data_IF_344652653727
#
_entry.id   IF_344652653727
#
_cell.length_a   1.000
_cell.length_b   1.000
_cell.length_c   1.000
_cell.angle_alpha   90.00
_cell.angle_beta   90.00
_cell.angle_gamma   90.00
#
_symmetry.space_group_name_H-M   'P 1'
#
loop_
_entity.id
_entity.type
_entity.pdbx_description
1 polymer ?
#
# COMPACT_ATOMS: atom_id res chain seq x y z
N UNK A 1 -13.44 -12.32 -0.66
CA UNK A 1 -13.14 -11.16 0.51
C UNK A 1 -11.89 -10.84 0.22
N UNK A 2 -11.57 -9.77 -0.04
CA UNK A 2 -10.25 -8.60 -0.43
C UNK A 2 -10.26 -7.87 0.96
N UNK A 3 -8.95 -8.34 1.84
CA UNK A 3 -8.62 -7.43 3.16
C UNK A 3 -7.03 -7.06 2.41
N UNK A 4 -6.90 -5.12 2.81
CA UNK A 4 -5.85 -5.02 2.69
C UNK A 4 -5.47 -3.89 3.85
N UNK A 5 -3.85 -3.43 3.86
CA UNK A 5 -3.07 -3.01 4.93
C UNK A 5 -1.88 -2.56 4.64
N UNK A 6 -1.82 -1.03 4.43
CA UNK A 6 -0.33 -0.31 4.16
C UNK A 6 0.03 0.81 4.46
N UNK A 7 1.01 1.32 4.52
CA UNK A 7 2.01 2.32 4.66
C UNK A 7 2.89 2.54 4.07
N UNK A 8 3.29 3.69 3.56
CA UNK A 8 4.59 4.14 3.07
C UNK A 8 5.31 5.61 3.61
N UNK A 9 6.14 5.42 3.97
CA UNK A 9 7.39 6.76 4.32
C UNK A 9 7.52 7.73 2.71
N UNK A 10 6.79 8.69 3.06
CA UNK A 10 7.44 9.62 0.75
C UNK A 10 8.62 9.96 1.46
N UNK A 11 9.39 10.01 0.58
CA UNK A 11 10.91 10.31 0.27
C UNK A 11 11.14 10.61 -0.57
N UNK A 12 11.71 11.87 -1.50
CA UNK A 12 12.21 12.48 -2.83
C UNK A 12 13.18 11.58 -2.73
N UNK A 13 14.27 11.19 -2.40
CA UNK A 13 15.69 11.17 -2.46
C UNK A 13 16.09 10.08 -1.67
N UNK A 14 17.07 9.10 -1.65
CA UNK A 14 17.40 8.01 -1.14
C UNK A 14 18.88 8.88 -0.07
N UNK A 15 18.75 9.79 0.08
CA UNK A 15 19.77 10.74 1.08
C UNK A 15 19.20 11.78 1.98
N UNK A 16 19.44 12.98 1.39
CA UNK A 16 18.91 14.30 1.86
C UNK A 16 17.83 14.59 1.05
N UNK A 17 16.60 15.14 2.13
CA UNK A 17 15.46 15.73 1.35
C UNK A 17 15.70 17.32 0.31
N UNK A 18 15.07 17.54 -0.79
CA UNK A 18 14.94 18.38 -1.20
C UNK A 18 13.45 18.91 -0.83
N UNK A 19 13.04 20.49 -0.06
CA UNK A 19 11.57 20.82 0.32
C UNK A 19 11.01 21.17 -0.89
N UNK A 20 11.33 21.47 -1.94
CA UNK A 20 11.10 21.73 -3.47
C UNK A 20 10.63 20.45 -4.35
N UNK A 21 11.76 19.91 -4.10
CA UNK A 21 11.04 18.33 -5.48
C UNK A 21 9.82 17.47 -4.10
N UNK A 22 10.41 17.69 -2.71
CA UNK A 22 9.31 17.07 -1.84
C UNK A 22 7.82 17.64 -2.06
N UNK A 23 7.85 19.08 -2.11
CA UNK A 23 6.79 19.21 -2.10
C UNK A 23 5.65 19.14 -4.06
N UNK A 24 6.80 19.10 -5.04
CA UNK A 24 6.04 18.80 -6.15
C UNK A 24 5.75 17.06 -6.25
N UNK A 25 6.07 16.38 -5.44
CA UNK A 25 6.08 14.99 -5.34
C UNK A 25 4.35 14.72 -4.63
N UNK A 26 4.28 15.94 -3.30
CA UNK A 26 3.41 15.52 -2.61
C UNK A 26 1.77 16.72 -3.39
N UNK A 27 2.09 17.42 -4.31
CA UNK A 27 0.78 18.02 -5.32
C UNK A 27 0.99 17.28 -6.51
N UNK A 28 1.94 15.94 -7.00
CA UNK A 28 1.46 14.96 -7.91
C UNK A 28 1.09 13.97 -7.09
N UNK A 29 1.11 13.56 -6.09
CA UNK A 29 0.37 12.40 -5.52
C UNK A 29 -1.34 12.87 -5.08
N UNK A 30 -1.13 13.69 -4.72
CA UNK A 30 -2.54 14.62 -4.25
C UNK A 30 -3.17 14.75 -5.76
N UNK A 31 -2.94 14.69 -6.89
CA UNK A 31 -3.23 15.07 -8.37
C UNK A 31 -3.95 13.53 -8.15
N UNK A 32 -2.98 12.29 -8.55
CA UNK A 32 -3.19 11.53 -8.92
C UNK A 32 -4.31 10.76 -8.02
N UNK A 33 -4.25 11.11 -6.78
CA UNK A 33 -5.61 10.25 -5.18
C UNK A 33 -6.66 10.84 -6.00
N UNK A 34 -6.89 11.74 -6.17
CA UNK A 34 -8.03 12.90 -6.55
C UNK A 34 -8.48 12.49 -8.26
N UNK A 35 -8.00 12.29 -9.26
CA UNK A 35 -7.84 12.27 -10.66
C UNK A 35 -8.87 10.36 -10.88
N UNK A 36 -8.01 9.49 -10.07
CA UNK A 36 -8.36 8.41 -9.68
C UNK A 36 -9.72 8.00 -8.48
N UNK A 37 -9.79 8.89 -7.75
CA UNK A 37 -10.76 9.17 -6.81
C UNK A 37 -10.85 7.83 -5.67
N UNK A 38 -9.69 8.12 -5.59
CA UNK A 38 -9.40 6.82 -4.49
C UNK A 38 -9.49 7.00 -2.98
N UNK A 39 -9.83 8.28 -2.53
CA UNK A 39 -10.57 8.74 -1.88
C UNK A 39 -11.80 8.28 -1.44
N UNK A 40 -12.82 7.73 -2.98
CA UNK A 40 -14.10 7.02 -2.86
C UNK A 40 -14.20 5.68 -2.47
N UNK A 41 -12.89 4.93 -2.72
CA UNK A 41 -12.58 3.88 -2.36
C UNK A 41 -13.32 3.37 -1.23
N UNK A 42 -13.90 2.17 -0.93
CA UNK A 42 -14.47 1.24 0.28
C UNK A 42 -13.84 1.29 1.42
N UNK A 43 -12.29 1.46 0.95
CA UNK A 43 -11.20 1.75 2.05
C UNK A 43 -11.37 2.90 2.81
N UNK A 44 -9.52 3.26 3.53
CA UNK A 44 -9.61 4.15 3.74
C UNK A 44 -7.80 4.80 3.45
N UNK A 45 -7.67 5.79 3.08
CA UNK A 45 -6.58 6.25 2.34
C UNK A 45 -6.23 7.61 3.18
N UNK A 46 -4.93 7.78 3.83
CA UNK A 46 -4.69 9.25 4.40
C UNK A 46 -3.33 9.23 3.93
N UNK A 47 -3.08 11.09 3.38
CA UNK A 47 -1.77 11.43 3.51
C UNK A 47 -1.70 12.50 4.29
N UNK A 48 -0.35 12.06 5.22
CA UNK A 48 -0.60 12.98 6.59
C UNK A 48 0.96 13.55 6.41
N UNK A 49 1.48 14.63 7.62
CA UNK A 49 2.94 15.12 7.94
C UNK A 49 2.82 14.87 9.41
N UNK A 50 4.33 13.64 9.79
CA UNK A 50 4.19 13.33 11.27
C UNK A 50 5.91 14.27 11.18
N UNK A 51 6.12 14.62 11.96
CA UNK A 51 7.38 15.42 11.95
C UNK A 51 8.36 15.91 11.22
N UNK A 52 7.29 16.97 9.76
CA UNK A 52 8.14 16.68 8.55
C UNK A 52 8.44 15.92 7.94
N UNK A 53 8.00 14.67 7.98
CA UNK A 53 8.24 13.40 7.01
C UNK A 53 6.49 13.38 6.95
N UNK A 54 6.52 12.84 5.10
CA UNK A 54 4.75 12.63 5.14
C UNK A 54 4.77 11.23 4.73
N UNK A 55 3.68 10.56 4.82
CA UNK A 55 3.38 9.63 5.39
C UNK A 55 2.12 8.96 4.42
N UNK A 56 1.68 8.01 4.05
CA UNK A 56 0.38 6.87 3.43
C UNK A 56 -0.07 6.12 4.00
N UNK A 57 -1.23 6.15 4.78
CA UNK A 57 -1.46 4.86 5.15
C UNK A 57 -2.74 4.77 4.06
N UNK A 58 -2.84 3.21 3.92
CA UNK A 58 -4.32 2.73 3.36
C UNK A 58 -4.76 1.39 3.95
N UNK A 59 -6.20 1.34 4.44
CA UNK A 59 -6.77 0.08 4.72
C UNK A 59 -8.19 -0.09 4.00
N UNK A 60 -8.45 -1.63 4.18
CA UNK A 60 -9.48 -1.84 3.47
C UNK A 60 -9.97 -3.10 3.45
N UNK A 61 -11.55 -3.12 3.35
CA UNK A 61 -11.80 -5.16 3.51
C UNK A 61 -13.42 -4.60 2.36
N UNK A 62 -12.62 -5.52 1.08
CA UNK A 62 -13.94 -5.67 0.36
C UNK A 62 -14.72 -7.05 0.08
N UNK A 63 -15.98 -7.58 -0.12
CA UNK A 63 -16.50 -8.72 -0.63
C UNK A 63 -15.70 -9.63 -1.75
N UNK A 64 -15.28 -8.70 -2.62
CA UNK A 64 -14.75 -9.37 -3.83
C UNK A 64 -13.75 -8.62 -4.28
N UNK A 65 -12.43 -9.08 -5.32
CA UNK A 65 -11.32 -8.09 -5.77
C UNK A 65 -12.32 -7.24 -6.29
N UNK A 66 -11.89 -5.97 -6.42
CA UNK A 66 -12.58 -4.83 -7.42
C UNK A 66 -11.71 -3.81 -8.06
N UNK A 67 -11.96 -2.95 -8.91
CA UNK A 67 -11.43 -1.78 -9.21
C UNK A 67 -10.66 -1.09 -8.12
N UNK A 68 -11.19 -0.55 -7.09
CA UNK A 68 -10.85 0.35 -5.97
C UNK A 68 -9.23 -0.56 -5.50
N UNK A 69 -9.38 -1.83 -5.17
CA UNK A 69 -8.24 -2.68 -4.70
C UNK A 69 -7.46 -2.64 -5.76
N UNK A 70 -7.46 -2.50 -6.95
CA UNK A 70 -6.58 -2.38 -8.12
C UNK A 70 -5.98 -1.30 -8.14
N UNK A 71 -6.54 0.30 -7.93
CA UNK A 71 -5.95 1.78 -7.68
C UNK A 71 -4.87 1.37 -6.40
N UNK A 72 -5.38 1.15 -5.31
CA UNK A 72 -3.91 0.99 -4.30
C UNK A 72 -2.95 0.18 -4.57
N UNK A 73 -2.81 -0.81 -5.33
CA UNK A 73 -1.73 -1.31 -6.17
C UNK A 73 -1.33 -0.05 -6.92
N UNK A 74 -2.04 -0.21 -7.70
CA UNK A 74 -1.66 1.42 -9.02
C UNK A 74 -0.38 2.68 -8.32
N UNK A 75 -1.44 3.03 -6.84
CA UNK A 75 -0.83 4.14 -6.05
C UNK A 75 0.52 3.62 -5.82
N UNK A 76 1.29 2.50 -5.21
CA UNK A 76 2.15 2.13 -4.43
C UNK A 76 2.92 1.89 -5.77
N UNK A 77 2.85 1.59 -7.06
CA UNK A 77 3.17 1.45 -8.02
C UNK A 77 3.69 3.13 -8.24
N UNK A 78 2.70 4.15 -8.52
CA UNK A 78 2.42 5.36 -8.41
C UNK A 78 4.06 6.34 -7.80
N UNK A 79 3.96 5.84 -6.27
CA UNK A 79 4.65 6.41 -5.55
C UNK A 79 5.86 6.08 -5.61
N UNK A 80 6.49 4.37 -6.21
CA UNK A 80 7.36 4.04 -6.33
C UNK A 80 7.89 4.92 -7.59
N UNK A 81 7.68 5.05 -8.69
CA UNK A 81 8.23 6.26 -9.98
C UNK A 81 8.96 7.31 -9.22
N UNK A 82 7.56 8.02 -8.84
CA UNK A 82 7.61 9.62 -8.57
C UNK A 82 8.75 9.84 -6.71
N UNK A 83 8.58 9.16 -6.42
CA UNK A 83 9.17 9.29 -4.82
C UNK A 83 10.47 7.97 -4.54
N UNK A 84 11.16 8.15 -5.59
CA UNK A 84 12.44 7.12 -5.02
C UNK A 84 12.87 7.01 -3.91
N UNK A 85 13.20 7.76 -2.51
CA UNK A 85 13.44 7.52 -1.41
C UNK A 85 12.45 6.83 -0.69
N UNK A 86 11.59 7.25 -0.86
CA UNK A 86 10.15 6.23 -0.24
C UNK A 86 10.85 4.71 -0.22
N UNK A 87 9.91 4.57 0.98
CA UNK A 87 10.11 2.78 1.30
C UNK A 87 8.45 2.45 2.23
N UNK A 88 7.89 1.38 2.50
CA UNK A 88 6.82 1.10 3.07
C UNK A 88 6.34 -0.66 2.48
N UNK A 89 4.81 -0.66 3.26
CA UNK A 89 4.98 -2.59 2.78
C UNK A 89 3.30 -2.23 2.54
N UNK A 90 2.84 -3.24 1.43
CA UNK A 90 1.17 -3.07 1.15
C UNK A 90 1.08 -4.78 1.77
N UNK A 91 0.12 -5.26 2.76
CA UNK A 91 -0.31 -6.35 2.77
C UNK A 91 -2.10 -6.47 2.16
N UNK A 92 -1.66 -7.32 1.79
CA UNK A 92 -2.74 -8.07 0.83
C UNK A 92 -3.45 -9.83 1.56
N UNK A 93 -4.66 -9.87 1.43
CA UNK A 93 -5.00 -11.46 1.70
C UNK A 93 -6.41 -11.21 0.64
N UNK A 94 -6.38 -12.11 -0.31
CA UNK A 94 -7.76 -12.57 -1.35
C UNK A 94 -8.22 -13.57 -0.95
N UNK A 95 -8.69 -14.06 -0.06
CA UNK A 95 -9.54 -15.89 -0.09
C UNK A 95 -10.14 -16.19 -1.12
N UNK A 96 -10.12 -15.53 -2.29
CA UNK A 96 -10.57 -16.07 -3.45
C UNK A 96 -9.33 -16.53 -4.76
N UNK A 97 -8.19 -16.12 -4.21
CA UNK A 97 -6.71 -16.30 -4.88
C UNK A 97 -6.62 -18.02 -4.60
N UNK A 98 -6.27 -18.49 -5.98
CA UNK A 98 -5.97 -20.23 -6.02
C UNK A 98 -4.86 -20.21 -5.50
N UNK A 99 -4.07 -19.18 -5.50
CA UNK A 99 -2.65 -19.99 -4.98
C UNK A 99 -2.65 -19.39 -3.48
N UNK A 100 -3.27 -18.80 -3.08
CA UNK A 100 -3.14 -17.86 -1.54
C UNK A 100 -4.33 -17.45 -1.10
N UNK A 101 -4.91 -18.10 -0.80
CA UNK A 101 -6.54 -18.01 0.08
C UNK A 101 -6.07 -18.12 1.09
N UNK A 102 -5.22 -18.63 1.15
CA UNK A 102 -4.87 -18.54 3.01
C UNK A 102 -3.52 -18.14 3.66
N UNK A 103 -2.98 -16.88 2.41
CA UNK A 103 -1.81 -16.18 2.75
C UNK A 103 -2.34 -14.77 2.99
N UNK A 104 -1.26 -13.58 3.12
CA UNK A 104 -1.04 -12.99 2.61
C UNK A 104 -0.08 -12.32 2.03
N UNK A 105 -0.04 -11.96 0.69
CA UNK A 105 0.69 -11.34 0.25
C UNK A 105 1.28 -9.82 0.56
N UNK A 106 2.43 -10.06 0.20
CA UNK A 106 3.06 -8.23 0.75
C UNK A 106 3.84 -7.80 -0.41
N UNK A 107 3.38 -6.57 -1.05
CA UNK A 107 4.43 -5.83 -1.77
C UNK A 107 4.75 -5.08 -0.73
N UNK A 108 6.40 -5.09 -1.59
CA UNK A 108 7.57 -4.32 -0.64
C UNK A 108 7.89 -3.31 -1.64
N UNK A 109 7.75 -2.08 -0.88
CA UNK A 109 8.21 -0.60 -2.11
C UNK A 109 9.43 -0.21 -1.30
N UNK A 110 10.69 0.15 -2.05
CA UNK A 110 11.82 0.38 -0.80
C UNK A 110 12.62 0.89 -2.54
N UNK A 111 13.24 2.06 -2.75
CA UNK A 111 14.06 2.83 -3.16
C UNK A 111 13.28 2.68 -4.92
N UNK A 112 12.58 2.53 -4.79
CA UNK A 112 11.44 2.86 -6.12
C UNK A 112 11.44 1.69 -7.05
N UNK A 113 11.38 0.58 -6.23
CA UNK A 113 10.82 -0.58 -6.83
C UNK A 113 9.87 -1.73 -5.56
N UNK A 114 8.81 -1.81 -6.70
CA UNK A 114 8.24 -2.63 -6.16
C UNK A 114 8.16 -4.14 -5.77
N UNK A 115 8.77 -4.97 -5.27
CA UNK A 115 8.95 -6.96 -4.77
C UNK A 115 7.56 -7.32 -4.58
N UNK A 116 7.05 -8.72 -4.77
CA UNK A 116 5.97 -9.25 -4.17
C UNK A 116 6.58 -10.45 -3.23
N UNK A 117 6.41 -10.19 -2.00
CA UNK A 117 7.07 -11.32 -0.89
C UNK A 117 5.74 -11.95 -0.54
N UNK A 118 6.16 -13.08 0.34
CA UNK A 118 5.08 -13.85 1.23
C UNK A 118 4.78 -13.33 2.43
N UNK A 119 4.30 -13.08 3.14
CA UNK A 119 3.97 -12.94 4.56
C UNK A 119 4.59 -13.86 5.36
N UNK A 120 5.36 -13.59 6.23
CA UNK A 120 5.94 -14.80 7.52
C UNK A 120 5.32 -14.74 8.76
N UNK A 121 4.64 -13.76 9.29
CA UNK A 121 4.22 -13.35 10.35
C UNK A 121 2.93 -13.89 10.75
N UNK A 122 2.22 -13.54 9.86
CA UNK A 122 0.65 -13.74 9.72
C UNK A 122 -0.67 -15.54 9.10
N UNK A 123 0.82 -15.39 8.12
CA UNK A 123 1.07 -16.09 6.99
C UNK A 123 1.50 -17.55 7.11
N UNK A 124 0.51 -19.25 7.04
CA UNK A 124 -0.63 -19.17 6.80
C UNK A 124 -1.70 -18.78 7.51
N UNK A 125 -2.76 -17.39 7.20
CA UNK A 125 -3.86 -17.42 8.69
C UNK A 125 -4.48 -18.11 8.96
N UNK A 126 -4.77 -20.16 8.57
CA UNK A 126 -5.50 -20.57 9.34
C UNK A 126 -4.26 -21.40 9.39
N UNK A 127 -3.41 -22.01 11.20
CA UNK A 127 -4.30 -21.73 12.04
C UNK A 127 -3.75 -20.56 12.78
N UNK A 128 -2.87 -19.50 11.73
CA UNK A 128 -2.09 -19.12 12.67
C UNK A 128 -2.54 -17.90 13.29
N UNK A 129 -3.39 -16.84 12.72
CA UNK A 129 -4.34 -15.57 13.29
C UNK A 129 -5.96 -16.43 13.36
N UNK A 130 -6.20 -17.39 12.78
CA UNK A 130 -7.46 -18.05 12.26
C UNK A 130 -7.39 -19.31 13.27
N UNK A 131 -8.34 -19.63 13.68
CA UNK A 131 -8.89 -20.92 14.08
C UNK A 131 -9.04 -22.24 12.75
N UNK A 132 -8.55 -23.20 13.02
CA UNK A 132 -9.75 -24.07 11.96
C UNK A 132 -10.51 -24.78 11.92
N UNK A 133 -11.74 -24.19 10.87
CA UNK A 133 -13.67 -24.39 10.98
C UNK A 133 -13.27 -25.93 11.68
N UNK A 134 -13.44 -26.23 13.13
CA UNK A 134 -13.95 -27.81 13.55
C UNK A 134 -14.59 -28.68 12.48
#
# INVERSE_FOLDING_TARGET
>A
MVEYYGWISISDSTYESDDGEMSLILNKLSSYITEYKIQNASGFINVHEVNGSYQVMVSGNTNHLSQDVIEIFNLYEYIARIAIGSYGLLYIRNDESLDACNEFEVLVLARGKIRKEKDTFLSPCIPVIEDDEE
#
